data_IF_963752644178
#
_entry.id   IF_963752644178
#
_cell.length_a   1.000
_cell.length_b   1.000
_cell.length_c   1.000
_cell.angle_alpha   90.00
_cell.angle_beta   90.00
_cell.angle_gamma   90.00
#
_symmetry.space_group_name_H-M   'P 1'
#
loop_
_entity.id
_entity.type
_entity.pdbx_description
1 polymer ?
#
# COMPACT_ATOMS: atom_id res chain seq x y z
N UNK A 1 -17.30 -28.63 43.25
CA UNK A 1 -17.26 -29.44 41.94
C UNK A 1 -15.88 -28.99 41.47
N UNK A 2 -15.01 -30.08 41.61
CA UNK A 2 -14.30 -29.78 39.83
C UNK A 2 -14.30 -29.54 38.92
N UNK A 3 -14.21 -28.21 38.03
CA UNK A 3 -13.76 -28.31 36.44
C UNK A 3 -12.42 -28.45 36.02
N UNK A 4 -12.75 -29.41 34.77
CA UNK A 4 -11.96 -29.78 34.06
C UNK A 4 -11.67 -28.29 32.38
N UNK A 5 -10.67 -27.50 32.40
CA UNK A 5 -10.71 -27.26 30.81
C UNK A 5 -10.21 -27.40 29.96
N UNK A 6 -10.62 -27.74 28.86
CA UNK A 6 -9.86 -28.39 27.91
C UNK A 6 -9.58 -27.49 26.87
N UNK A 7 -8.76 -26.82 26.40
CA UNK A 7 -8.45 -25.76 24.95
C UNK A 7 -7.16 -26.59 24.10
N UNK A 8 -7.16 -26.02 23.14
CA UNK A 8 -6.43 -26.31 21.93
C UNK A 8 -4.51 -25.80 22.54
N UNK A 9 -3.80 -26.72 22.18
CA UNK A 9 -2.24 -26.27 22.55
C UNK A 9 -1.70 -25.03 21.92
N UNK A 10 -2.00 -24.79 20.87
CA UNK A 10 -1.61 -23.57 20.11
C UNK A 10 -2.94 -22.83 19.09
N UNK A 11 -2.26 -21.49 18.94
CA UNK A 11 -3.42 -20.44 17.92
C UNK A 11 -2.99 -21.62 16.92
N UNK A 12 -4.21 -21.27 15.59
CA UNK A 12 -4.83 -21.35 14.19
C UNK A 12 -4.43 -20.26 13.48
N UNK A 13 -3.37 -20.16 12.35
CA UNK A 13 -3.14 -19.24 11.26
C UNK A 13 -3.50 -19.40 10.65
N UNK A 14 -4.83 -18.23 10.27
CA UNK A 14 -5.06 -17.83 8.79
C UNK A 14 -4.46 -16.56 8.45
N UNK A 15 -3.60 -16.59 7.01
CA UNK A 15 -2.61 -15.93 6.50
C UNK A 15 -3.27 -15.09 5.30
N UNK A 16 -2.87 -14.27 4.86
CA UNK A 16 -3.59 -13.75 3.54
C UNK A 16 -2.77 -12.64 3.07
N UNK A 17 -3.60 -11.68 1.75
CA UNK A 17 -3.24 -10.31 1.51
C UNK A 17 -4.85 -9.47 1.50
N UNK A 18 -4.55 -8.53 1.83
CA UNK A 18 -6.01 -7.52 1.77
C UNK A 18 -5.56 -6.53 0.76
N UNK A 19 -6.58 -6.53 0.06
CA UNK A 19 -6.66 -4.96 -0.56
C UNK A 19 -8.06 -4.40 -0.05
N UNK A 20 -7.24 -2.77 -0.24
CA UNK A 20 -8.14 -1.97 0.93
C UNK A 20 -8.22 -0.55 -0.21
N UNK A 21 -9.92 -0.46 -0.33
CA UNK A 21 -9.78 0.51 -1.62
C UNK A 21 -10.65 1.87 -1.26
N UNK A 22 -11.47 1.87 -0.09
CA UNK A 22 -11.13 3.04 0.58
C UNK A 22 -10.53 3.89 1.47
N UNK A 23 -11.01 5.21 1.46
CA UNK A 23 -10.14 6.05 1.88
C UNK A 23 -10.62 6.31 3.10
N UNK A 24 -11.73 5.80 3.78
CA UNK A 24 -12.23 6.06 4.90
C UNK A 24 -12.70 5.00 5.73
N UNK A 25 -11.65 4.30 5.82
CA UNK A 25 -11.94 2.67 6.51
C UNK A 25 -10.28 2.85 7.26
N UNK A 26 -10.12 2.80 8.78
CA UNK A 26 -8.87 2.22 9.28
C UNK A 26 -8.50 1.20 9.31
N UNK A 27 -7.19 0.46 9.53
CA UNK A 27 -6.41 -0.88 9.53
C UNK A 27 -7.04 -1.89 10.07
N UNK A 28 -7.27 -0.64 11.68
CA UNK A 28 -7.99 -1.71 12.74
C UNK A 28 -8.77 -0.71 13.50
N UNK A 29 -9.62 -1.40 14.39
CA UNK A 29 -11.07 -0.05 14.65
C UNK A 29 -10.01 0.81 16.05
N UNK A 30 -11.07 2.12 15.37
CA UNK A 30 -10.02 3.47 15.87
C UNK A 30 -10.85 3.83 16.95
N UNK A 31 -10.23 3.56 17.95
CA UNK A 31 -10.98 4.27 19.16
C UNK A 31 -10.18 5.29 19.26
N UNK A 32 -10.92 6.46 19.98
CA UNK A 32 -10.49 8.31 20.83
C UNK A 32 -11.50 8.08 21.97
N UNK A 33 -10.41 8.24 23.30
CA UNK A 33 -11.58 8.05 24.18
C UNK A 33 -12.38 7.14 24.59
N UNK A 34 -12.27 6.05 24.41
CA UNK A 34 -13.26 4.97 24.17
C UNK A 34 -14.47 5.28 23.63
N UNK A 35 -14.50 5.82 23.01
CA UNK A 35 -15.77 6.09 21.45
C UNK A 35 -14.60 5.50 20.27
N UNK A 36 -15.90 4.99 19.64
CA UNK A 36 -15.08 4.45 18.08
C UNK A 36 -15.46 5.56 17.04
N UNK A 37 -14.99 5.99 16.24
CA UNK A 37 -14.43 7.41 15.50
C UNK A 37 -14.98 6.57 14.04
N UNK A 38 -14.97 5.50 13.16
CA UNK A 38 -14.93 4.97 12.29
C UNK A 38 -15.96 3.25 12.50
N UNK A 39 -17.26 3.22 11.69
CA UNK A 39 -18.20 2.31 11.63
C UNK A 39 -17.38 0.28 11.39
N UNK A 40 -16.14 0.70 10.65
CA UNK A 40 -15.68 -0.63 10.62
C UNK A 40 -13.90 -0.74 10.58
N UNK A 41 -13.04 -1.36 10.07
CA UNK A 41 -11.82 -1.50 10.16
C UNK A 41 -11.37 -2.66 9.22
N UNK A 42 -10.55 -3.00 8.60
CA UNK A 42 -9.92 -3.93 7.60
C UNK A 42 -9.86 -5.32 8.46
N UNK A 43 -9.02 -5.10 9.94
CA UNK A 43 -8.82 -6.16 10.81
C UNK A 43 -10.69 -6.78 11.05
N UNK A 44 -11.74 -6.01 11.50
CA UNK A 44 -12.94 -6.60 12.08
C UNK A 44 -14.05 -7.13 10.59
N UNK A 45 -13.63 -6.58 8.93
CA UNK A 45 -14.10 -7.06 7.91
C UNK A 45 -13.27 -8.43 7.74
N UNK A 46 -12.41 -8.92 7.67
CA UNK A 46 -11.47 -9.65 7.73
C UNK A 46 -11.74 -11.05 8.93
N UNK A 47 -11.96 -10.59 9.89
CA UNK A 47 -12.39 -11.15 11.15
C UNK A 47 -14.29 -12.13 11.03
N UNK A 48 -14.90 -10.87 10.43
CA UNK A 48 -15.98 -11.34 10.49
C UNK A 48 -16.14 -12.36 9.45
N UNK A 49 -15.59 -12.73 8.66
CA UNK A 49 -15.73 -13.79 7.45
C UNK A 49 -14.88 -14.78 7.97
N UNK A 50 -14.40 -14.84 8.35
CA UNK A 50 -13.17 -15.97 9.12
C UNK A 50 -13.62 -16.64 10.27
N UNK A 51 -13.34 -15.61 11.26
CA UNK A 51 -14.06 -16.55 13.21
C UNK A 51 -15.06 -16.67 13.14
N UNK A 52 -16.49 -16.77 12.88
CA UNK A 52 -17.69 -17.81 12.95
C UNK A 52 -17.82 -19.11 12.65
N UNK A 53 -16.63 -19.38 11.35
CA UNK A 53 -16.28 -20.58 10.89
C UNK A 53 -15.77 -21.43 11.60
N UNK A 54 -14.66 -20.70 12.23
CA UNK A 54 -14.05 -21.95 13.51
C UNK A 54 -14.46 -22.11 14.77
N UNK A 55 -15.55 -21.61 14.92
CA UNK A 55 -16.84 -21.77 15.81
C UNK A 55 -17.01 -20.53 17.07
N UNK A 56 -18.23 -20.23 17.58
CA UNK A 56 -18.51 -19.34 18.35
C UNK A 56 -17.43 -18.72 19.24
N UNK A 57 -16.81 -19.36 19.77
CA UNK A 57 -15.24 -19.26 21.00
C UNK A 57 -14.82 -19.00 20.64
N UNK A 58 -14.34 -18.58 18.96
CA UNK A 58 -13.45 -18.74 18.16
C UNK A 58 -13.04 -16.78 18.89
N UNK A 59 -11.51 -16.80 19.11
CA UNK A 59 -10.73 -15.37 19.60
C UNK A 59 -9.93 -15.19 18.37
N UNK A 60 -9.55 -13.60 18.43
CA UNK A 60 -8.24 -14.19 17.23
C UNK A 60 -7.83 -12.96 17.36
N UNK A 61 -6.22 -12.32 16.86
CA UNK A 61 -5.40 -11.63 17.01
C UNK A 61 -5.08 -11.27 15.71
N UNK A 62 -5.05 -10.09 15.25
CA UNK A 62 -4.92 -9.64 13.74
C UNK A 62 -3.13 -8.98 14.14
N UNK A 63 -2.67 -9.34 12.81
CA UNK A 63 -0.78 -8.95 12.48
C UNK A 63 -0.76 -8.90 11.16
N UNK A 64 -0.36 -7.55 10.55
CA UNK A 64 -0.15 -7.41 9.05
C UNK A 64 1.25 -6.43 8.93
N UNK A 65 1.95 -6.90 7.78
CA UNK A 65 2.92 -6.18 7.61
C UNK A 65 3.29 -4.79 7.18
N UNK A 66 2.69 -4.51 8.55
CA UNK A 66 3.12 -2.56 8.66
C UNK A 66 1.50 -2.13 8.11
N UNK A 67 1.62 -0.89 8.41
CA UNK A 67 0.18 -0.17 7.49
C UNK A 67 -0.03 1.01 7.19
N UNK A 68 -0.97 1.09 6.78
CA UNK A 68 -1.35 2.74 5.64
C UNK A 68 -2.23 3.43 6.86
N UNK A 69 -2.08 4.42 6.51
CA UNK A 69 -3.23 5.58 7.16
C UNK A 69 -4.72 5.47 6.64
N UNK A 70 -5.53 5.94 7.31
CA UNK A 70 -6.77 5.48 7.24
C UNK A 70 -7.25 6.18 5.64
N UNK A 71 -6.75 7.39 5.31
CA UNK A 71 -6.68 7.94 3.56
C UNK A 71 -5.87 7.17 2.39
N UNK A 72 -5.53 6.22 2.84
CA UNK A 72 -4.24 5.92 2.13
C UNK A 72 -5.11 3.99 1.06
N UNK A 73 -5.39 3.78 0.25
CA UNK A 73 -5.91 2.68 -0.43
C UNK A 73 -4.80 1.90 -0.34
N UNK A 74 -4.75 0.55 -0.38
CA UNK A 74 -3.91 -0.70 -0.58
C UNK A 74 -4.39 -1.55 -1.81
N UNK A 75 -3.46 -1.32 -2.72
CA UNK A 75 -4.04 -2.43 -4.24
C UNK A 75 -2.93 -2.99 -4.92
N UNK A 76 -3.03 -3.33 -5.68
CA UNK A 76 -2.04 -4.59 -6.13
C UNK A 76 -2.39 -5.84 -5.84
N UNK A 77 -1.42 -6.63 -5.23
CA UNK A 77 -1.65 -7.91 -5.05
C UNK A 77 -1.87 -7.82 -3.35
N UNK A 78 -2.10 -6.30 -2.73
CA UNK A 78 -2.14 -6.18 -1.82
C UNK A 78 -1.10 -6.12 -0.06
N UNK A 79 -1.70 -5.75 0.75
CA UNK A 79 -0.75 -6.08 2.23
C UNK A 79 -1.00 -7.48 2.73
N UNK A 80 0.03 -8.28 3.05
CA UNK A 80 0.28 -9.72 3.72
C UNK A 80 -0.86 -9.18 5.55
N UNK A 81 -1.05 -10.18 5.96
CA UNK A 81 -1.71 -10.38 7.12
C UNK A 81 -1.65 -11.73 7.76
N UNK A 82 -1.74 -11.75 9.32
CA UNK A 82 -2.14 -12.75 9.60
C UNK A 82 -3.58 -12.78 10.80
N UNK A 83 -4.04 -13.75 10.77
CA UNK A 83 -5.62 -14.16 11.69
C UNK A 83 -4.85 -14.80 12.63
N UNK A 84 -4.61 -14.73 13.94
CA UNK A 84 -4.07 -15.92 14.94
C UNK A 84 -5.48 -16.12 15.72
N UNK A 85 -6.12 -17.27 15.51
CA UNK A 85 -6.76 -17.64 15.79
C UNK A 85 -6.97 -18.62 17.10
N UNK A 86 -7.44 -18.62 18.80
CA UNK A 86 -7.20 -18.74 19.79
C UNK A 86 -9.19 -19.49 20.11
N UNK A 87 -9.16 -20.61 21.09
CA UNK A 87 -10.03 -20.97 21.67
C UNK A 87 -11.32 -21.64 20.44
N UNK A 88 -10.72 -21.91 19.42
CA UNK A 88 -11.22 -22.69 18.24
C UNK A 88 -11.59 -24.07 18.54
N UNK A 89 -13.33 -24.18 18.16
CA UNK A 89 -13.98 -25.32 18.51
C UNK A 89 -13.92 -26.48 16.81
N UNK A 90 -13.95 -26.06 16.36
CA UNK A 90 -13.97 -26.08 14.85
C UNK A 90 -12.57 -26.59 14.04
N UNK A 91 -12.45 -28.07 13.88
CA UNK A 91 -10.75 -28.34 13.31
C UNK A 91 -10.65 -27.88 11.67
N UNK A 92 -9.80 -27.38 10.98
CA UNK A 92 -9.80 -27.60 9.78
C UNK A 92 -10.88 -28.50 9.14
N UNK A 93 -10.33 -29.86 9.45
CA UNK A 93 -10.69 -30.85 8.98
C UNK A 93 -11.96 -30.99 9.13
N UNK A 94 -12.60 -30.32 10.26
CA UNK A 94 -14.02 -30.75 10.15
C UNK A 94 -14.99 -29.87 9.18
N UNK A 95 -13.91 -28.58 8.88
CA UNK A 95 -14.43 -27.03 8.46
C UNK A 95 -14.36 -27.96 7.07
N UNK A 96 -13.55 -28.12 6.40
CA UNK A 96 -13.36 -28.46 4.75
C UNK A 96 -13.95 -29.95 4.47
N UNK A 97 -14.61 -30.67 5.81
CA UNK A 97 -15.65 -31.72 5.36
C UNK A 97 -17.18 -31.39 4.98
N UNK A 98 -17.68 -30.09 6.39
CA UNK A 98 -18.82 -29.17 5.95
C UNK A 98 -19.18 -28.79 5.09
N UNK A 99 -17.98 -28.16 4.63
CA UNK A 99 -18.24 -27.55 3.39
C UNK A 99 -18.12 -29.07 1.72
N UNK A 100 -17.95 -30.05 1.87
CA UNK A 100 -18.05 -31.26 1.07
C UNK A 100 -19.26 -31.73 0.98
N UNK A 101 -19.84 -32.21 2.15
CA UNK A 101 -21.11 -32.52 2.35
C UNK A 101 -22.29 -31.87 1.84
N UNK A 102 -22.38 -30.23 2.47
CA UNK A 102 -22.79 -29.23 1.66
C UNK A 102 -23.00 -29.25 0.05
N UNK A 103 -22.22 -29.82 -0.75
CA UNK A 103 -21.71 -29.69 -2.21
C UNK A 103 -21.86 -31.16 -2.81
N UNK A 104 -23.30 -31.83 -2.81
CA UNK A 104 -23.37 -32.51 -3.39
C UNK A 104 -23.02 -32.71 -5.38
N UNK A 105 -22.40 -32.87 -5.29
CA UNK A 105 -21.78 -33.23 -7.47
C UNK A 105 -21.61 -32.01 -7.79
N UNK A 106 -20.45 -30.92 -7.15
CA UNK A 106 -20.15 -30.06 -7.75
C UNK A 106 -18.80 -29.36 -7.52
N UNK A 107 -17.67 -30.57 -7.22
CA UNK A 107 -16.19 -30.17 -7.07
C UNK A 107 -16.03 -28.63 -7.93
N UNK A 108 -16.13 -27.71 -7.67
CA UNK A 108 -15.67 -26.09 -8.50
C UNK A 108 -15.42 -25.22 -7.49
N UNK A 109 -14.03 -25.38 -7.75
CA UNK A 109 -13.31 -24.32 -7.46
C UNK A 109 -13.23 -23.71 -5.60
N UNK A 110 -12.02 -23.29 -5.10
CA UNK A 110 -11.75 -22.78 -4.04
C UNK A 110 -12.46 -21.18 -3.78
N UNK A 111 -13.39 -21.35 -3.36
CA UNK A 111 -14.21 -19.86 -3.09
C UNK A 111 -13.29 -18.60 -2.73
N UNK A 112 -12.76 -18.22 -3.65
CA UNK A 112 -12.63 -16.89 -3.72
C UNK A 112 -13.54 -15.90 -2.91
N UNK A 113 -13.35 -15.45 -1.79
CA UNK A 113 -14.74 -14.58 -1.23
C UNK A 113 -14.01 -13.38 -1.47
N UNK A 114 -14.87 -12.96 -3.21
CA UNK A 114 -14.67 -11.91 -3.59
C UNK A 114 -16.12 -11.49 -3.42
N UNK A 115 -16.14 -10.31 -1.74
CA UNK A 115 -17.55 -9.82 -1.94
C UNK A 115 -17.42 -8.40 -2.45
N UNK A 116 -17.25 -7.74 -3.83
CA UNK A 116 -17.49 -6.47 -4.25
C UNK A 116 -18.41 -5.49 -4.11
N UNK A 117 -19.18 -5.97 -2.47
CA UNK A 117 -19.78 -4.96 -1.82
C UNK A 117 -18.87 -4.16 -0.39
N UNK A 118 -18.18 -4.40 -0.19
CA UNK A 118 -17.44 -4.22 0.12
C UNK A 118 -16.56 -2.83 0.68
N UNK A 119 -16.21 -1.76 1.19
CA UNK A 119 -15.11 -1.31 1.21
C UNK A 119 -13.58 -1.65 1.16
N UNK A 120 -13.47 -3.15 1.66
CA UNK A 120 -12.43 -3.83 1.13
C UNK A 120 -12.52 -5.00 -0.17
N UNK A 121 -12.46 -4.54 -1.34
CA UNK A 121 -12.86 -5.14 -2.56
C UNK A 121 -12.41 -6.36 -2.94
N UNK A 122 -11.05 -6.79 -2.44
CA UNK A 122 -10.37 -8.41 -2.52
C UNK A 122 -9.77 -8.70 -1.38
N UNK A 123 -9.92 -10.25 -0.82
CA UNK A 123 -9.29 -11.07 -0.60
C UNK A 123 -8.67 -12.23 -0.82
N UNK A 124 -7.33 -11.99 -0.80
CA UNK A 124 -6.30 -13.10 -2.14
C UNK A 124 -5.98 -13.72 -1.17
N UNK A 125 -5.46 -15.11 -1.93
CA UNK A 125 -4.38 -15.91 -1.11
C UNK A 125 -4.59 -16.52 0.41
N UNK A 126 -5.57 -16.70 0.70
CA UNK A 126 -5.71 -16.89 1.89
C UNK A 126 -5.06 -18.67 2.30
N UNK A 127 -4.07 -18.76 3.04
CA UNK A 127 -3.21 -20.12 3.37
C UNK A 127 -3.33 -20.00 4.70
N UNK A 128 -3.83 -21.24 5.30
CA UNK A 128 -3.98 -21.97 6.70
C UNK A 128 -3.07 -22.90 7.09
N UNK A 129 -2.57 -22.20 8.26
CA UNK A 129 -1.04 -23.24 8.56
C UNK A 129 -1.35 -23.33 10.34
N UNK A 130 -0.78 -24.23 10.96
CA UNK A 130 -0.84 -24.67 12.01
C UNK A 130 0.43 -23.97 12.34
N UNK A 131 0.94 -23.60 12.42
CA UNK A 131 2.30 -23.06 12.87
C UNK A 131 2.88 -21.18 13.15
N UNK A 132 3.64 -20.81 13.63
CA UNK A 132 3.37 -19.39 14.49
C UNK A 132 4.31 -18.35 13.37
N UNK A 133 3.27 -17.96 12.50
CA UNK A 133 3.94 -16.75 11.40
C UNK A 133 4.46 -15.34 11.61
N UNK A 134 4.22 -15.13 13.46
CA UNK A 134 4.87 -14.02 14.12
C UNK A 134 6.75 -13.86 13.55
N UNK A 135 7.05 -14.89 13.30
CA UNK A 135 8.36 -15.06 12.82
C UNK A 135 8.47 -14.29 11.07
N UNK A 136 7.63 -14.59 10.69
CA UNK A 136 7.79 -14.45 9.08
C UNK A 136 7.11 -13.14 8.46
N UNK A 137 5.97 -12.43 9.68
CA UNK A 137 5.65 -10.87 9.47
C UNK A 137 7.03 -10.23 9.99
N UNK A 138 7.84 -10.50 10.57
CA UNK A 138 8.38 -9.63 11.45
C UNK A 138 10.18 -9.61 10.77
N UNK A 139 10.12 -10.99 10.55
CA UNK A 139 11.33 -11.61 9.80
C UNK A 139 11.33 -11.87 8.18
N UNK A 140 12.16 -10.79 7.83
CA UNK A 140 11.92 -11.12 6.31
C UNK A 140 13.01 -10.01 5.97
N UNK A 141 14.16 -11.11 5.34
CA UNK A 141 15.44 -10.29 5.12
C UNK A 141 15.50 -9.88 4.08
N UNK A 142 14.59 -10.08 3.02
CA UNK A 142 13.98 -9.00 2.14
C UNK A 142 14.04 -7.66 2.04
N UNK A 143 15.10 -6.87 1.37
CA UNK A 143 14.90 -5.33 1.92
C UNK A 143 13.20 -5.07 1.59
N UNK A 144 12.59 -4.46 2.73
CA UNK A 144 11.35 -4.46 2.51
C UNK A 144 10.85 -3.09 1.61
N UNK A 145 10.80 -3.05 0.52
CA UNK A 145 10.58 -1.95 -0.14
C UNK A 145 9.06 -2.81 -0.55
N UNK A 146 8.83 -1.14 -0.83
CA UNK A 146 7.01 -0.81 -1.00
C UNK A 146 7.21 0.25 -2.05
N UNK A 147 6.02 0.41 -2.77
CA UNK A 147 5.55 1.14 -3.93
C UNK A 147 4.52 1.45 -3.44
N UNK A 148 4.54 3.00 -4.30
CA UNK A 148 3.33 3.76 -3.75
C UNK A 148 2.77 4.38 -5.37
N UNK A 149 1.80 5.04 -5.36
CA UNK A 149 1.26 6.01 -6.27
C UNK A 149 0.47 7.15 -5.35
N UNK A 150 0.85 8.48 -5.63
CA UNK A 150 0.40 9.65 -5.40
C UNK A 150 -0.19 10.34 -6.46
N UNK A 151 -1.61 11.01 -5.73
CA UNK A 151 -1.71 12.68 -6.40
C UNK A 151 -1.19 13.63 -5.90
N UNK A 152 -0.65 14.48 -6.59
CA UNK A 152 0.60 15.60 -5.76
C UNK A 152 -0.20 16.39 -6.41
N UNK A 153 -0.05 18.03 -5.59
CA UNK A 153 -0.34 19.59 -6.49
C UNK A 153 0.91 19.85 -6.40
N UNK A 154 1.12 20.61 -7.26
CA UNK A 154 2.18 21.80 -7.34
C UNK A 154 1.52 23.07 -8.04
N UNK A 155 1.68 24.06 -7.12
CA UNK A 155 0.88 25.16 -7.51
C UNK A 155 1.75 26.11 -8.71
N UNK A 156 1.40 27.39 -8.68
CA UNK A 156 1.88 28.36 -9.45
C UNK A 156 2.16 27.39 -11.16
N UNK A 157 0.79 27.08 -11.50
CA UNK A 157 0.79 25.92 -12.90
C UNK A 157 1.56 24.84 -12.89
N UNK A 158 2.12 24.42 -11.80
CA UNK A 158 2.36 22.96 -11.59
C UNK A 158 3.71 22.57 -11.92
N UNK A 159 4.35 21.36 -12.60
CA UNK A 159 5.53 21.02 -13.07
C UNK A 159 5.62 22.05 -14.52
N UNK A 160 7.03 22.31 -14.20
CA UNK A 160 7.51 22.85 -16.13
C UNK A 160 8.64 22.32 -15.99
N UNK A 161 8.96 22.48 -17.04
CA UNK A 161 10.28 22.09 -18.15
C UNK A 161 11.71 22.26 -16.81
N UNK A 162 11.70 23.47 -16.72
CA UNK A 162 12.51 24.09 -15.48
C UNK A 162 12.80 23.56 -14.41
N UNK A 163 11.57 23.18 -13.73
CA UNK A 163 11.41 22.70 -12.48
C UNK A 163 11.95 21.21 -12.48
N UNK A 164 11.38 20.74 -13.85
CA UNK A 164 11.72 19.14 -13.77
C UNK A 164 13.63 19.06 -14.46
N UNK A 165 14.17 20.13 -14.80
CA UNK A 165 15.43 20.53 -14.92
C UNK A 165 15.88 20.44 -13.42
N UNK A 166 15.52 21.40 -12.61
CA UNK A 166 16.28 21.84 -11.53
C UNK A 166 16.37 20.70 -10.66
N UNK A 167 15.19 19.57 -10.62
CA UNK A 167 15.04 18.64 -9.87
C UNK A 167 16.31 17.46 -10.32
N UNK A 168 16.82 17.39 -11.76
CA UNK A 168 17.48 16.54 -12.05
C UNK A 168 18.62 16.89 -12.02
N UNK A 169 19.13 18.38 -11.95
CA UNK A 169 20.53 18.74 -11.84
C UNK A 169 20.86 18.40 -9.63
N UNK A 170 19.51 18.52 -9.01
CA UNK A 170 19.76 18.67 -7.74
C UNK A 170 19.62 17.01 -7.03
N UNK A 171 19.57 16.71 -8.11
CA UNK A 171 19.49 14.87 -7.98
C UNK A 171 20.76 14.30 -8.35
N UNK A 172 21.40 15.02 -9.50
CA UNK A 172 23.05 14.58 -9.77
C UNK A 172 24.06 14.78 -8.84
N UNK A 173 23.66 16.53 -8.33
CA UNK A 173 24.59 17.09 -7.44
C UNK A 173 24.27 15.98 -5.82
N UNK A 174 23.62 15.40 -5.80
CA UNK A 174 23.64 14.97 -4.57
C UNK A 174 24.20 13.27 -5.13
N UNK A 175 24.35 13.12 -6.21
CA UNK A 175 25.28 11.64 -6.46
C UNK A 175 26.35 12.19 -6.75
N UNK A 176 26.56 13.14 -6.85
CA UNK A 176 28.20 13.19 -7.32
C UNK A 176 28.68 13.45 -5.75
N UNK A 177 28.42 13.76 -5.07
CA UNK A 177 29.00 13.67 -3.89
C UNK A 177 29.53 12.13 -3.69
N UNK A 178 28.92 10.98 -4.30
CA UNK A 178 29.29 9.74 -4.76
C UNK A 178 30.50 9.49 -5.48
N UNK A 179 30.82 10.21 -6.79
CA UNK A 179 31.51 9.80 -7.52
C UNK A 179 31.80 11.57 -8.54
N UNK A 180 33.27 11.43 -8.68
CA UNK A 180 33.62 12.21 -10.11
C UNK A 180 33.43 12.15 -11.38
N UNK A 181 32.21 12.83 -12.02
CA UNK A 181 31.91 13.01 -13.16
C UNK A 181 31.03 14.60 -13.42
N UNK A 182 31.63 14.94 -14.44
CA UNK A 182 31.20 16.24 -15.10
C UNK A 182 30.27 15.99 -16.68
N UNK A 183 28.64 16.35 -15.98
CA UNK A 183 27.91 15.59 -17.32
C UNK A 183 26.62 16.08 -17.41
N UNK A 184 26.58 17.22 -18.78
CA UNK A 184 25.74 17.64 -19.47
C UNK A 184 24.29 17.96 -19.27
N UNK A 185 24.28 19.49 -19.41
CA UNK A 185 22.66 19.89 -19.11
C UNK A 185 21.32 18.84 -20.11
N UNK A 186 20.57 18.22 -18.53
CA UNK A 186 19.53 17.09 -18.93
C UNK A 186 18.67 18.33 -20.14
N UNK A 187 18.23 17.75 -21.31
CA UNK A 187 16.84 17.94 -22.19
C UNK A 187 15.67 17.23 -21.91
N UNK A 188 15.04 17.19 -20.63
CA UNK A 188 14.50 16.90 -19.83
C UNK A 188 12.90 17.37 -20.51
N UNK A 189 11.86 17.20 -20.79
CA UNK A 189 11.11 17.79 -21.24
C UNK A 189 9.49 17.90 -20.67
N UNK A 190 8.95 18.63 -20.13
CA UNK A 190 7.52 18.17 -19.41
C UNK A 190 6.07 19.00 -19.90
N UNK A 191 5.35 18.42 -20.44
CA UNK A 191 4.88 16.85 -19.88
C UNK A 191 5.88 15.75 -20.32
N UNK A 192 5.94 14.90 -20.06
CA UNK A 192 6.47 13.36 -20.80
C UNK A 192 5.88 13.22 -22.02
N UNK A 193 6.51 12.66 -23.20
CA UNK A 193 5.54 11.83 -24.33
C UNK A 193 5.93 10.69 -24.66
N UNK A 194 7.47 10.15 -24.44
CA UNK A 194 7.48 8.84 -24.77
C UNK A 194 6.60 7.86 -23.55
N UNK A 195 5.81 7.37 -23.75
CA UNK A 195 4.65 6.19 -22.81
C UNK A 195 5.50 4.92 -23.36
N UNK A 196 5.67 4.33 -22.51
CA UNK A 196 5.74 3.09 -22.00
C UNK A 196 4.36 2.05 -21.45
N UNK A 197 3.67 0.82 -21.78
CA UNK A 197 3.43 0.19 -21.36
C UNK A 197 3.11 -0.65 -19.51
N UNK A 198 2.46 0.12 -18.63
CA UNK A 198 2.34 -0.27 -17.26
C UNK A 198 1.87 -1.64 -17.23
N UNK A 199 2.44 -2.42 -16.90
CA UNK A 199 1.20 -3.79 -16.26
C UNK A 199 0.38 -3.49 -14.88
N UNK A 200 0.67 -3.09 -13.93
CA UNK A 200 -0.38 -2.86 -13.04
C UNK A 200 -1.27 -1.62 -13.32
N UNK A 201 -1.51 -0.94 -14.49
CA UNK A 201 -2.50 -0.21 -15.12
C UNK A 201 -2.80 -0.77 -15.99
N UNK A 202 -2.30 -1.55 -16.63
CA UNK A 202 -2.92 -2.02 -18.08
C UNK A 202 -3.14 -1.14 -19.11
N UNK A 203 -1.97 -0.16 -19.15
CA UNK A 203 -2.09 0.94 -20.25
C UNK A 203 -0.97 1.45 -20.45
N UNK A 204 -0.59 2.41 -21.54
CA UNK A 204 0.33 3.58 -21.87
C UNK A 204 0.52 4.50 -21.65
N UNK A 205 1.52 4.68 -20.37
CA UNK A 205 1.88 5.78 -19.29
C UNK A 205 3.35 6.55 -19.59
N UNK A 206 3.13 7.80 -19.91
CA UNK A 206 4.11 8.52 -19.95
C UNK A 206 4.64 8.78 -18.89
N UNK A 207 6.13 8.74 -18.75
CA UNK A 207 6.99 9.06 -17.26
C UNK A 207 8.22 9.99 -17.43
N UNK A 208 8.89 10.86 -16.83
CA UNK A 208 10.06 10.72 -16.60
C UNK A 208 10.71 9.65 -15.39
N UNK A 209 11.31 9.16 -15.69
CA UNK A 209 12.32 8.47 -14.38
C UNK A 209 13.42 8.84 -13.54
N UNK A 210 13.51 8.54 -12.67
CA UNK A 210 14.49 9.26 -11.70
C UNK A 210 15.11 8.31 -10.76
N UNK A 211 16.41 7.81 -10.59
CA UNK A 211 17.09 6.97 -10.14
C UNK A 211 17.24 7.11 -8.46
N UNK A 212 18.17 6.52 -7.65
CA UNK A 212 17.93 6.48 -6.45
C UNK A 212 18.97 7.33 -6.03
N UNK A 213 18.08 7.92 -4.81
CA UNK A 213 18.98 8.72 -3.67
C UNK A 213 18.43 8.38 -2.05
N UNK A 214 19.05 8.99 -1.36
CA UNK A 214 18.86 9.03 -0.08
C UNK A 214 18.37 10.36 1.00
N UNK A 215 17.34 10.00 1.69
CA UNK A 215 16.23 11.24 2.47
C UNK A 215 17.40 10.94 4.14
N UNK A 216 16.90 12.03 4.59
CA UNK A 216 16.81 12.23 6.12
C UNK A 216 15.91 12.52 6.16
N UNK A 217 14.87 11.70 6.81
CA UNK A 217 13.63 11.78 7.93
C UNK A 217 13.27 12.36 9.39
N UNK A 218 13.53 13.33 9.66
CA UNK A 218 13.22 13.51 11.02
C UNK A 218 11.76 13.13 11.33
N UNK A 219 11.24 12.71 12.45
CA UNK A 219 9.78 11.81 12.86
C UNK A 219 8.92 12.74 12.71
N UNK A 220 8.24 12.29 11.71
CA UNK A 220 6.86 13.56 11.27
C UNK A 220 6.09 14.32 12.26
N UNK A 221 5.80 15.12 12.07
CA UNK A 221 5.08 15.81 13.37
C UNK A 221 3.71 15.63 13.61
N UNK A 222 2.97 14.53 12.97
CA UNK A 222 1.37 13.71 12.82
C UNK A 222 1.97 12.97 13.57
N UNK A 223 2.84 12.35 13.67
CA UNK A 223 3.17 11.06 14.58
C UNK A 223 4.14 10.96 15.63
N UNK A 224 4.46 12.37 16.06
CA UNK A 224 5.33 12.69 17.49
C UNK A 224 4.60 12.45 18.66
N UNK A 225 3.19 12.46 19.01
CA UNK A 225 2.53 12.29 20.29
C UNK A 225 2.87 10.38 20.16
N UNK A 226 2.85 9.58 19.33
CA UNK A 226 3.15 8.36 19.59
C UNK A 226 4.61 7.51 19.01
N UNK A 227 5.76 8.31 18.79
CA UNK A 227 7.04 8.24 18.05
C UNK A 227 7.74 8.82 18.61
N UNK A 228 9.21 8.31 19.24
CA UNK A 228 10.60 8.93 19.90
C UNK A 228 11.08 9.65 18.71
N UNK A 229 11.16 11.35 18.90
CA UNK A 229 12.06 12.27 18.16
C UNK A 229 13.34 11.85 17.48
N UNK A 230 13.75 10.69 16.22
CA UNK A 230 14.62 10.40 15.60
C UNK A 230 14.67 10.74 14.48
N UNK A 231 15.58 11.15 13.98
CA UNK A 231 16.12 11.23 12.32
C UNK A 231 16.32 9.94 11.75
N UNK A 232 15.87 9.09 10.25
CA UNK A 232 16.33 8.12 9.86
C UNK A 232 16.85 8.50 8.57
N UNK A 233 18.04 7.87 7.73
CA UNK A 233 18.42 7.82 6.38
C UNK A 233 17.29 6.70 5.85
N UNK A 234 16.40 7.06 4.88
CA UNK A 234 15.70 6.57 4.23
C UNK A 234 16.42 6.65 2.64
N UNK A 235 15.92 4.94 1.84
CA UNK A 235 16.68 5.67 0.21
C UNK A 235 15.49 5.39 -0.50
N UNK A 236 15.10 6.32 -1.27
CA UNK A 236 14.39 6.27 -2.61
C UNK A 236 14.70 5.32 -3.86
N UNK A 237 14.54 4.21 -3.72
CA UNK A 237 15.38 3.67 -5.31
C UNK A 237 14.91 4.08 -6.78
N UNK A 238 13.86 4.20 -6.56
CA UNK A 238 13.64 5.47 -7.65
C UNK A 238 12.29 6.08 -7.83
N UNK A 239 12.15 7.15 -8.91
CA UNK A 239 10.50 7.51 -8.51
C UNK A 239 10.35 7.90 -9.92
N UNK A 240 9.40 8.35 -10.29
CA UNK A 240 8.82 8.62 -11.66
C UNK A 240 7.96 10.19 -11.75
N UNK A 241 7.73 10.63 -12.57
CA UNK A 241 6.59 11.87 -12.70
C UNK A 241 5.39 11.22 -13.96
N UNK A 242 3.91 11.54 -13.70
CA UNK A 242 3.77 11.80 -15.00
C UNK A 242 2.70 12.71 -15.06
N UNK A 243 2.20 13.48 -15.90
CA UNK A 243 1.15 14.43 -16.45
C UNK A 243 -0.23 13.95 -15.87
N UNK A 244 -1.09 14.73 -14.85
CA UNK A 244 -2.02 13.93 -14.76
C UNK A 244 -3.46 14.41 -15.95
N UNK A 245 -3.64 15.37 -16.68
CA UNK A 245 -4.22 15.55 -17.57
C UNK A 245 -4.00 14.08 -19.01
N UNK A 246 -3.40 13.88 -19.38
CA UNK A 246 -2.50 12.51 -20.16
C UNK A 246 -2.70 11.52 -19.87
N UNK A 247 -3.00 11.18 -18.42
CA UNK A 247 -2.65 10.09 -17.75
C UNK A 247 -4.39 9.81 -16.94
N UNK A 248 -4.40 10.40 -16.05
CA UNK A 248 -6.23 10.71 -15.30
C UNK A 248 -7.19 11.12 -16.25
N UNK A 249 -7.30 12.03 -16.91
CA UNK A 249 -8.28 13.05 -17.43
C UNK A 249 -8.50 12.12 -19.53
N UNK A 250 -7.82 11.13 -19.80
CA UNK A 250 -8.01 10.75 -21.40
C UNK A 250 -8.82 9.38 -20.66
N UNK A 251 -9.74 9.67 -22.22
CA UNK A 251 -11.13 8.41 -22.33
C UNK A 251 -11.41 7.18 -21.70
N UNK A 252 -9.80 6.40 -22.08
CA UNK A 252 -9.82 5.32 -21.53
C UNK A 252 -8.76 5.67 -19.87
N UNK A 253 -8.67 6.04 -19.20
CA UNK A 253 -7.72 6.13 -17.83
C UNK A 253 -8.45 4.58 -17.45
N UNK A 254 -6.84 4.52 -17.21
CA UNK A 254 -6.69 3.29 -16.30
C UNK A 254 -7.76 3.04 -14.65
N UNK A 255 -8.50 2.55 -14.69
CA UNK A 255 -9.99 1.66 -13.31
C UNK A 255 -9.38 2.63 -12.16
N UNK A 256 -8.11 2.42 -11.87
CA UNK A 256 -7.55 2.37 -10.52
C UNK A 256 -6.96 3.82 -10.45
N UNK A 257 -6.78 4.67 -11.60
CA UNK A 257 -6.87 6.11 -11.25
C UNK A 257 -8.05 6.94 -11.26
N UNK A 258 -8.70 6.73 -12.02
CA UNK A 258 -10.45 7.40 -11.94
C UNK A 258 -10.79 8.03 -11.06
N UNK A 259 -10.36 7.60 -9.34
CA UNK A 259 -10.82 8.26 -8.66
C UNK A 259 -9.87 9.70 -8.32
N UNK A 260 -9.04 9.86 -8.94
CA UNK A 260 -8.41 11.08 -8.94
C UNK A 260 -8.93 12.20 -9.79
N UNK A 261 -9.87 11.79 -11.00
CA UNK A 261 -10.25 12.69 -11.80
C UNK A 261 -11.00 13.73 -11.16
N UNK A 262 -11.74 13.26 -10.23
CA UNK A 262 -12.31 13.93 -8.35
C UNK A 262 -11.83 15.56 -8.40
N UNK A 263 -10.29 15.22 -8.58
CA UNK A 263 -9.84 16.61 -7.77
C UNK A 263 -9.54 17.60 -8.69
N UNK A 264 -9.65 16.92 -9.97
CA UNK A 264 -10.06 18.18 -11.25
C UNK A 264 -10.99 19.03 -10.88
N UNK A 265 -11.79 18.99 -10.44
CA UNK A 265 -12.80 19.79 -9.33
C UNK A 265 -12.61 20.47 -8.40
N UNK A 266 -11.64 20.35 -8.10
CA UNK A 266 -10.79 21.25 -6.66
C UNK A 266 -9.58 21.92 -6.92
N UNK A 267 -8.80 21.39 -7.81
CA UNK A 267 -7.13 21.96 -8.03
C UNK A 267 -7.06 22.15 -9.51
N UNK A 268 -6.54 23.10 -9.93
CA UNK A 268 -6.44 23.50 -11.63
C UNK A 268 -5.05 22.21 -11.91
N UNK A 269 -5.97 21.56 -13.31
CA UNK A 269 -5.34 20.25 -13.85
C UNK A 269 -3.92 20.56 -14.02
N UNK A 270 -3.49 21.32 -14.50
CA UNK A 270 -2.38 21.71 -14.76
C UNK A 270 -1.42 21.79 -13.76
N UNK A 271 -1.92 22.25 -12.21
CA UNK A 271 -1.40 21.94 -11.01
C UNK A 271 -0.65 20.66 -10.67
N UNK A 272 -1.57 19.48 -11.24
CA UNK A 272 -1.65 18.06 -10.64
C UNK A 272 -0.76 16.87 -11.41
N UNK A 273 -0.19 16.43 -10.67
CA UNK A 273 0.83 15.72 -11.29
C UNK A 273 0.66 14.19 -10.81
N UNK A 274 1.40 12.97 -11.03
CA UNK A 274 0.95 11.59 -10.71
C UNK A 274 2.58 11.26 -10.20
N UNK A 275 2.76 10.52 -9.30
CA UNK A 275 4.38 10.42 -8.64
C UNK A 275 4.05 9.17 -7.93
N UNK A 276 5.20 8.17 -8.48
CA UNK A 276 5.40 6.53 -8.57
C UNK A 276 6.65 6.79 -7.82
N UNK A 277 6.28 5.88 -6.64
CA UNK A 277 8.15 5.98 -5.68
C UNK A 277 8.02 4.39 -5.50
N UNK A 278 9.27 3.74 -5.84
CA UNK A 278 10.42 3.04 -4.65
C UNK A 278 10.66 3.35 -3.64
N UNK A 279 10.65 3.11 -2.40
CA UNK A 279 11.37 3.37 -1.16
C UNK A 279 11.72 2.48 -0.26
N UNK A 280 12.67 2.46 0.84
CA UNK A 280 12.82 1.56 1.85
C UNK A 280 11.34 1.73 2.77
N UNK A 281 11.64 0.61 3.70
CA UNK A 281 10.38 0.10 4.62
C UNK A 281 10.69 1.35 5.77
N UNK A 282 9.30 1.86 5.95
CA UNK A 282 9.26 2.91 7.27
C UNK A 282 9.63 4.38 6.54
N UNK A 283 9.77 4.53 5.40
CA UNK A 283 9.82 5.87 4.44
C UNK A 283 8.27 6.65 4.94
N UNK A 284 8.34 7.78 5.12
CA UNK A 284 7.03 8.73 5.34
C UNK A 284 7.07 9.21 3.39
N UNK A 285 5.99 8.92 2.96
CA UNK A 285 5.80 9.35 2.12
C UNK A 285 5.38 10.42 1.67
N UNK A 286 4.40 11.18 2.51
CA UNK A 286 3.61 12.12 2.27
C UNK A 286 5.04 12.92 2.49
N UNK A 287 5.61 13.59 3.56
CA UNK A 287 6.77 13.88 3.84
C UNK A 287 7.65 14.14 3.51
N UNK A 288 8.27 13.18 2.51
CA UNK A 288 9.01 13.43 1.06
C UNK A 288 8.50 14.04 0.06
N UNK A 289 7.22 14.16 -0.08
CA UNK A 289 6.71 15.48 -0.96
C UNK A 289 6.69 16.64 -0.43
N UNK A 290 6.49 16.79 0.96
CA UNK A 290 5.82 18.48 1.75
C UNK A 290 7.16 18.93 2.22
N UNK A 291 7.95 17.84 2.68
CA UNK A 291 9.01 18.33 3.72
C UNK A 291 8.83 18.42 4.85
N UNK A 292 7.55 18.48 5.39
CA UNK A 292 7.24 18.45 6.58
C UNK A 292 7.51 19.53 7.33
N UNK A 293 7.57 20.94 6.94
CA UNK A 293 8.31 21.89 7.08
C UNK A 293 9.72 21.95 7.33
N UNK A 294 10.66 20.88 6.51
CA UNK A 294 11.91 21.04 6.79
C UNK A 294 12.48 20.01 7.56
N UNK A 295 11.76 19.23 7.78
CA UNK A 295 12.09 18.13 8.46
C UNK A 295 12.24 16.68 8.14
N UNK A 296 12.05 16.75 7.00
CA UNK A 296 12.65 15.78 5.24
C UNK A 296 13.40 16.76 4.55
N UNK A 297 14.69 16.20 4.59
CA UNK A 297 16.16 16.65 3.64
C UNK A 297 16.70 15.66 2.96
N UNK A 298 16.64 15.87 1.32
CA UNK A 298 16.33 16.09 0.72
C UNK A 298 14.63 16.00 0.61
N UNK A 299 13.71 16.85 0.12
CA UNK A 299 12.51 16.05 -0.28
C UNK A 299 12.20 16.69 -1.54
N UNK A 300 11.24 16.43 -2.32
CA UNK A 300 10.69 16.67 -3.18
C UNK A 300 10.47 18.60 -3.56
N UNK A 301 9.71 18.85 -2.72
CA UNK A 301 9.31 20.31 -2.37
C UNK A 301 10.77 20.70 -2.55
N UNK A 302 11.27 20.70 -1.80
CA UNK A 302 12.89 20.90 -1.72
C UNK A 302 13.85 20.91 -2.98
N UNK A 303 13.33 19.97 -3.21
CA UNK A 303 14.57 19.43 -4.58
C UNK A 303 14.18 20.20 -5.60
N UNK A 304 12.31 20.71 -6.34
CA UNK A 304 12.00 21.59 -7.23
C UNK A 304 11.96 22.59 -6.85
N UNK A 305 12.32 23.62 -5.56
CA UNK A 305 12.69 25.04 -5.08
C UNK A 305 10.59 25.78 -5.10
N UNK A 306 9.64 24.54 -4.64
CA UNK A 306 8.59 25.05 -4.68
C UNK A 306 7.48 24.30 -3.48
N UNK A 307 6.76 25.15 -3.05
CA UNK A 307 5.81 24.49 -2.09
C UNK A 307 5.12 22.59 -3.12
N UNK A 308 5.06 21.70 -2.78
CA UNK A 308 4.74 20.41 -2.89
C UNK A 308 3.08 20.20 -1.80
N UNK A 309 2.32 19.29 -2.18
CA UNK A 309 1.80 18.39 -1.25
C UNK A 309 1.25 17.10 -2.08
N UNK A 310 0.49 16.53 -0.91
CA UNK A 310 0.13 14.82 -1.52
C UNK A 310 -1.49 14.92 -1.36
N UNK A 311 -2.06 15.15 -2.51
CA UNK A 311 -3.73 14.98 -2.73
C UNK A 311 -3.84 13.43 -1.39
N UNK A 312 -3.49 12.49 -2.42
CA UNK A 312 -3.88 11.20 -2.36
C UNK A 312 -2.72 9.84 -2.38
N UNK A 313 -2.75 9.19 -1.66
CA UNK A 313 -1.62 8.31 -1.57
C UNK A 313 -2.52 6.67 -1.77
N UNK A 314 -1.63 5.93 -2.66
CA UNK A 314 -1.63 4.06 -2.59
C UNK A 314 -0.48 3.49 -2.83
N UNK A 315 -0.91 2.43 -1.89
CA UNK A 315 0.14 1.32 -1.51
C UNK A 315 -0.14 0.75 -3.19
N UNK A 316 0.81 0.70 -3.64
CA UNK A 316 0.37 -0.04 -4.95
C UNK A 316 1.46 -1.70 -4.99
N UNK A 317 2.35 -1.67 -4.21
CA UNK A 317 3.14 -3.30 -3.54
C UNK A 317 3.48 -3.14 -2.21
N UNK A 318 3.76 -4.30 -2.25
CA UNK A 318 4.28 -4.33 -0.64
C UNK A 318 5.52 -5.63 -0.87
N UNK A 319 7.11 -5.36 -1.36
CA UNK A 319 7.41 -6.42 -1.81
C UNK A 319 7.93 -7.48 -0.57
N UNK A 320 7.18 -8.15 -0.38
CA UNK A 320 6.90 -9.64 0.63
C UNK A 320 6.11 -10.58 0.04
N UNK A 321 7.32 -11.80 -0.15
CA UNK A 321 6.98 -13.04 -0.83
C UNK A 321 6.14 -13.60 0.17
N UNK A 322 6.17 -13.33 1.14
CA UNK A 322 4.83 -14.17 2.49
C UNK A 322 3.57 -13.52 2.77
N UNK A 323 1.84 -14.03 2.62
CA UNK A 323 2.45 -15.42 2.33
C UNK A 323 2.47 -15.73 1.12
N UNK A 324 3.02 -17.47 0.90
CA UNK A 324 3.11 -18.09 -0.27
C UNK A 324 1.45 -17.55 -1.20
N UNK A 325 2.00 -17.21 -2.77
CA UNK A 325 0.46 -16.99 -3.27
C UNK A 325 0.20 -18.89 -3.61
N UNK A 326 -1.02 -18.40 -3.52
CA UNK A 326 -1.93 -20.04 -3.90
C UNK A 326 -1.42 -19.68 -5.90
N UNK A 327 -1.04 -20.39 -6.18
CA UNK A 327 -1.15 -20.83 -7.66
C UNK A 327 -2.68 -21.03 -7.93
N UNK A 328 -3.36 -20.00 -8.70
CA UNK A 328 -4.25 -20.36 -8.74
C UNK A 328 -4.73 -20.99 -10.23
N UNK A 329 -4.21 -22.25 -10.45
CA UNK A 329 -4.61 -23.12 -11.77
C UNK A 329 -5.26 -22.98 -12.88
N UNK A 330 -6.65 -21.74 -12.29
CA UNK A 330 -7.51 -22.41 -12.97
C UNK A 330 -8.67 -20.28 -12.62
N UNK A 331 -7.73 -19.43 -12.52
CA UNK A 331 -8.23 -17.85 -13.14
C UNK A 331 -7.94 -17.67 -14.01
N UNK A 332 -8.30 -17.53 -15.41
CA UNK A 332 -7.99 -16.44 -16.42
C UNK A 332 -8.78 -15.53 -15.86
N UNK A 333 -8.69 -14.59 -15.52
CA UNK A 333 -9.49 -13.41 -15.47
C UNK A 333 -9.09 -13.00 -17.18
N UNK A 334 -10.07 -13.14 -17.85
CA UNK A 334 -10.11 -12.43 -19.08
C UNK A 334 -10.63 -10.81 -18.60
N UNK A 335 -10.01 -9.44 -18.66
CA UNK A 335 -10.25 -8.13 -18.28
C UNK A 335 -11.56 -7.57 -19.66
#
# INVERSE_FOLDING_TARGET
>A
LASVKVSRAGPLIVAGRYSKWSRVLPQTPWFIDGERKLDSSVEELISARITPVFGSSTTFTFVSSGREDIDVRCLGLGRPFALELSDYNRTLSSMLRSQVDQCGDRVTDGNVISDRANDLSWLADIVVSAASSKASLKDGDVEKRKRYRALCWCPQGGLTPEKIRLLDTRLRELAKQSTNSEGSQSNLQWPPREATFEADLGAEVAYLTFGRFTIEQLTPIRVLHRRALIARKRDIIWFRLSDFTSNVLRKDAPFVLREFASQASVYPKEELFLLELCCEAGTYVKELVHGDLGRTQPSLSSLIDCPLDLIALDVIAVEQDWPPRIENTLVKIEI
#
